data_IF_910823131009
#
_entry.id   IF_910823131009
#
_cell.length_a   1.000
_cell.length_b   1.000
_cell.length_c   1.000
_cell.angle_alpha   90.00
_cell.angle_beta   90.00
_cell.angle_gamma   90.00
#
_symmetry.space_group_name_H-M   'P 1'
#
loop_
_entity.id
_entity.type
_entity.pdbx_description
1 polymer ?
#
# COMPACT_ATOMS: atom_id res chain seq x y z
N UNK A 1 -15.03 1.79 10.14
CA UNK A 1 -14.81 1.04 9.18
C UNK A 1 -15.80 -0.48 9.35
N UNK A 2 -16.11 -1.03 8.07
CA UNK A 2 -17.19 -1.92 8.33
C UNK A 2 -16.16 -3.11 8.11
N UNK A 3 -16.61 -4.27 9.02
CA UNK A 3 -15.57 -5.31 8.75
C UNK A 3 -17.01 -6.38 7.69
N UNK A 4 -16.08 -7.29 6.62
CA UNK A 4 -17.09 -7.52 5.60
C UNK A 4 -17.59 -9.13 6.64
N UNK A 5 -18.69 -9.74 6.11
CA UNK A 5 -19.23 -10.61 7.41
C UNK A 5 -18.05 -11.87 6.97
N UNK A 6 -18.61 -12.67 7.50
CA UNK A 6 -17.91 -14.24 7.36
C UNK A 6 -18.34 -14.98 5.64
N UNK A 7 -17.43 -15.48 5.47
CA UNK A 7 -18.07 -16.83 3.82
C UNK A 7 -18.39 -17.63 4.44
N UNK A 8 -19.67 -18.24 4.66
CA UNK A 8 -20.37 -19.78 4.85
C UNK A 8 -19.96 -20.58 4.27
N UNK A 9 -19.04 -21.50 4.15
CA UNK A 9 -18.59 -22.72 3.78
C UNK A 9 -18.91 -23.50 3.95
N UNK A 10 -19.48 -24.40 2.84
CA UNK A 10 -20.36 -25.42 2.96
C UNK A 10 -19.97 -25.96 1.49
N UNK A 11 -20.15 -27.84 1.44
CA UNK A 11 -19.77 -28.64 0.75
C UNK A 11 -21.05 -28.18 -0.74
N UNK A 12 -20.74 -28.24 -1.62
CA UNK A 12 -21.15 -28.25 -2.83
C UNK A 12 -21.23 -26.65 -3.35
N UNK A 13 -20.51 -25.54 -2.75
CA UNK A 13 -20.59 -24.59 -2.78
C UNK A 13 -19.74 -24.15 -4.12
N UNK A 14 -20.11 -22.67 -4.52
CA UNK A 14 -19.45 -22.46 -6.29
C UNK A 14 -18.56 -21.75 -5.82
N UNK A 15 -17.09 -21.66 -5.92
CA UNK A 15 -16.24 -21.09 -5.18
C UNK A 15 -16.01 -19.98 -6.82
N UNK A 16 -16.00 -18.54 -5.85
CA UNK A 16 -15.33 -17.52 -7.02
C UNK A 16 -13.90 -17.00 -5.94
N UNK A 17 -13.37 -16.11 -6.87
CA UNK A 17 -12.66 -15.56 -6.29
C UNK A 17 -12.79 -14.24 -5.88
N UNK A 18 -14.14 -13.75 -5.45
CA UNK A 18 -14.21 -13.20 -4.80
C UNK A 18 -15.12 -13.64 -3.45
N UNK A 19 -15.25 -15.08 -3.23
CA UNK A 19 -14.91 -15.72 -1.91
C UNK A 19 -13.54 -15.58 -1.24
N UNK A 20 -12.30 -15.52 -1.69
CA UNK A 20 -11.47 -15.61 -1.00
C UNK A 20 -10.67 -14.16 -0.98
N UNK A 21 -11.51 -12.81 -1.74
CA UNK A 21 -10.95 -11.68 -1.44
C UNK A 21 -11.85 -11.11 -0.10
N UNK A 22 -13.27 -11.54 -0.40
CA UNK A 22 -13.92 -10.91 1.18
C UNK A 22 -12.90 -11.33 2.16
N UNK A 23 -12.86 -13.14 2.02
CA UNK A 23 -12.04 -13.66 3.01
C UNK A 23 -10.77 -12.99 4.07
N UNK A 24 -10.00 -12.70 2.61
CA UNK A 24 -8.68 -12.00 2.97
C UNK A 24 -8.84 -10.60 3.72
N UNK A 25 -9.87 -9.89 2.53
CA UNK A 25 -10.16 -8.48 3.56
C UNK A 25 -10.70 -8.53 4.85
N UNK A 26 -11.76 -9.39 4.83
CA UNK A 26 -12.04 -9.38 6.70
C UNK A 26 -11.14 -9.99 7.71
N UNK A 27 -10.11 -10.66 7.04
CA UNK A 27 -8.63 -10.38 8.25
C UNK A 27 -7.81 -9.48 8.29
N UNK A 28 -7.97 -8.64 7.24
CA UNK A 28 -7.14 -7.63 7.35
C UNK A 28 -7.85 -6.54 8.23
N UNK A 29 -8.81 -6.19 7.90
CA UNK A 29 -9.74 -5.47 8.69
C UNK A 29 -10.11 -5.93 10.28
N UNK A 30 -10.25 -7.05 10.62
CA UNK A 30 -9.98 -7.44 11.77
C UNK A 30 -8.63 -7.23 12.51
N UNK A 31 -7.65 -7.67 11.90
CA UNK A 31 -6.08 -6.91 12.69
C UNK A 31 -6.06 -5.11 12.83
N UNK A 32 -6.54 -4.52 11.33
CA UNK A 32 -6.93 -3.35 12.03
C UNK A 32 -7.97 -2.31 12.95
N UNK A 33 -8.24 -3.16 13.07
CA UNK A 33 -9.61 -2.49 14.01
C UNK A 33 -9.02 -2.99 15.74
N UNK A 34 -8.69 -4.30 15.82
CA UNK A 34 -7.81 -4.75 17.03
C UNK A 34 -6.65 -3.65 17.21
N UNK A 35 -5.88 -3.51 15.86
CA UNK A 35 -4.79 -2.81 16.90
C UNK A 35 -4.82 -1.45 16.76
N UNK A 36 -5.81 -0.81 16.10
CA UNK A 36 -6.57 0.49 16.60
C UNK A 36 -7.22 0.66 17.53
N UNK A 37 -8.34 0.01 17.84
CA UNK A 37 -8.68 -0.34 19.05
C UNK A 37 -7.76 -0.23 20.70
N UNK A 38 -6.27 -0.61 20.22
CA UNK A 38 -5.27 -0.87 21.10
C UNK A 38 -4.79 0.57 21.55
N UNK A 39 -4.08 1.46 20.83
CA UNK A 39 -3.40 2.31 19.90
C UNK A 39 -3.87 2.96 18.69
N UNK A 40 -4.84 3.69 18.60
CA UNK A 40 -5.05 4.79 17.35
C UNK A 40 -4.19 5.36 16.64
N UNK A 41 -2.92 5.92 17.37
CA UNK A 41 -1.58 6.06 16.94
C UNK A 41 -0.33 4.87 16.16
N UNK A 42 -1.21 3.74 16.28
CA UNK A 42 -0.15 2.79 15.93
C UNK A 42 -0.18 3.18 14.55
N UNK A 43 0.36 3.74 13.73
CA UNK A 43 0.88 4.21 12.63
C UNK A 43 2.16 4.80 12.26
N UNK A 44 2.49 4.81 11.15
CA UNK A 44 3.34 5.98 10.80
C UNK A 44 4.94 5.02 9.93
N UNK A 45 5.58 5.64 9.36
CA UNK A 45 7.12 5.17 8.41
C UNK A 45 7.77 4.71 9.85
N UNK A 46 8.31 3.17 9.86
CA UNK A 46 8.74 2.41 10.82
C UNK A 46 10.47 2.31 9.70
N UNK A 47 10.55 2.27 8.69
CA UNK A 47 11.72 2.75 7.70
C UNK A 47 11.70 2.85 7.06
N UNK A 48 12.74 4.08 5.98
CA UNK A 48 12.97 4.77 5.02
C UNK A 48 14.27 4.96 4.82
N UNK A 49 14.45 4.55 3.37
CA UNK A 49 15.82 4.59 3.31
C UNK A 49 15.61 4.92 1.36
N UNK A 50 16.20 5.74 1.33
CA UNK A 50 15.86 6.61 -0.26
C UNK A 50 17.56 7.01 -0.63
N UNK A 51 17.74 6.82 -2.24
CA UNK A 51 18.86 7.14 -2.85
C UNK A 51 19.28 9.02 -2.71
N UNK A 52 20.09 8.82 -1.45
CA UNK A 52 20.77 10.35 -1.97
C UNK A 52 21.32 11.03 -2.87
N UNK A 53 22.04 10.12 -3.74
CA UNK A 53 23.19 10.50 -4.82
C UNK A 53 21.10 11.21 -6.29
N UNK A 54 20.65 10.29 -5.98
CA UNK A 54 19.46 10.62 -6.76
C UNK A 54 18.89 11.68 -6.33
N UNK A 55 18.43 12.07 -5.51
CA UNK A 55 17.86 13.10 -4.40
C UNK A 55 18.60 14.40 -4.98
N UNK A 56 19.78 14.43 -4.88
CA UNK A 56 20.51 15.78 -5.20
C UNK A 56 20.49 16.35 -7.03
N UNK A 57 20.36 14.75 -7.69
CA UNK A 57 19.65 15.49 -8.87
C UNK A 57 18.68 15.71 -9.24
N UNK A 58 17.38 15.63 -8.26
CA UNK A 58 16.04 15.69 -8.12
C UNK A 58 15.06 14.94 -8.28
N UNK A 59 15.46 14.01 -7.98
CA UNK A 59 14.71 12.55 -7.82
C UNK A 59 14.64 11.83 -6.70
N UNK A 60 13.07 11.56 -5.95
CA UNK A 60 13.82 11.01 -4.50
C UNK A 60 12.96 9.72 -5.15
N UNK A 61 14.12 8.81 -5.32
CA UNK A 61 13.95 7.25 -5.42
C UNK A 61 13.58 6.26 -3.79
N UNK A 62 13.00 5.76 -3.67
CA UNK A 62 12.41 4.97 -2.25
C UNK A 62 13.34 3.46 -2.38
N UNK A 63 14.59 3.18 -1.82
CA UNK A 63 14.99 1.92 -1.79
C UNK A 63 14.06 0.87 -0.53
N UNK A 64 13.71 1.57 0.23
CA UNK A 64 13.43 0.65 1.42
C UNK A 64 12.24 1.45 1.91
N UNK A 65 11.19 0.54 2.48
CA UNK A 65 10.46 1.12 2.92
C UNK A 65 9.32 0.20 3.69
N UNK A 66 9.17 0.81 4.86
CA UNK A 66 8.29 -0.25 5.80
C UNK A 66 7.48 0.59 6.79
N UNK A 67 6.14 0.71 6.82
CA UNK A 67 5.23 1.66 6.73
C UNK A 67 3.95 0.97 7.55
N UNK A 68 3.01 1.39 8.37
CA UNK A 68 2.09 1.07 8.93
C UNK A 68 1.00 2.31 8.65
N UNK A 69 -0.16 2.02 7.63
CA UNK A 69 -1.20 3.00 7.45
C UNK A 69 -2.04 3.50 8.52
N UNK A 70 -2.52 4.32 8.61
CA UNK A 70 -4.00 5.00 9.37
C UNK A 70 -4.62 3.94 9.49
N UNK A 71 -5.30 3.19 8.29
CA UNK A 71 -6.39 2.55 8.80
C UNK A 71 -5.92 0.99 8.69
N UNK A 72 -4.77 0.62 8.92
CA UNK A 72 -4.11 -0.64 9.58
C UNK A 72 -3.38 -1.33 8.59
N UNK A 73 -3.39 -1.23 7.09
CA UNK A 73 -2.29 -1.66 6.27
C UNK A 73 -1.36 -1.59 6.27
N UNK A 74 -0.27 -2.31 6.19
CA UNK A 74 0.84 -2.69 6.37
C UNK A 74 1.42 -2.58 4.76
N UNK A 75 2.60 -1.30 4.47
CA UNK A 75 3.29 -1.44 3.08
C UNK A 75 4.87 -2.04 3.73
N UNK A 76 5.41 -2.37 2.39
CA UNK A 76 6.38 -3.28 2.58
C UNK A 76 7.04 -2.77 1.45
N UNK A 77 8.35 -2.50 1.02
CA UNK A 77 8.39 -1.76 -0.13
C UNK A 77 10.21 -2.34 -0.15
N UNK A 78 10.34 -2.84 -0.91
CA UNK A 78 12.35 -3.30 -1.26
C UNK A 78 12.60 -3.30 -2.76
N UNK A 79 13.33 -2.16 -3.25
CA UNK A 79 13.59 -2.18 -4.43
C UNK A 79 14.42 -3.56 -5.09
N UNK A 80 14.99 -3.76 -4.48
CA UNK A 80 15.42 -5.63 -5.17
C UNK A 80 14.80 -6.35 -4.94
N UNK A 81 13.43 -6.46 -4.75
CA UNK A 81 12.28 -7.33 -4.15
C UNK A 81 12.25 -7.95 -6.20
N UNK A 82 11.87 -9.55 -6.42
CA UNK A 82 12.13 -9.83 -8.05
C UNK A 82 10.76 -9.17 -8.38
N UNK A 83 9.59 -8.88 -7.52
CA UNK A 83 8.52 -7.92 -8.32
C UNK A 83 8.13 -6.47 -8.27
N UNK A 84 8.89 -5.81 -7.37
CA UNK A 84 9.01 -4.21 -6.89
C UNK A 84 8.97 -3.57 -7.89
N UNK A 85 7.78 -2.25 -8.08
CA UNK A 85 7.69 -1.13 -8.77
C UNK A 85 8.44 -0.73 -8.32
N UNK A 86 8.71 0.76 -9.12
CA UNK A 86 9.99 1.26 -8.75
C UNK A 86 8.94 2.49 -8.36
N UNK A 87 9.46 3.29 -6.92
CA UNK A 87 8.74 3.93 -6.19
C UNK A 87 9.86 5.25 -6.08
N UNK A 88 9.29 6.39 -7.35
CA UNK A 88 9.86 7.39 -7.76
C UNK A 88 8.97 8.49 -7.43
N UNK A 89 9.64 9.65 -7.26
CA UNK A 89 9.25 11.06 -7.80
C UNK A 89 10.30 11.91 -8.59
N UNK A 90 9.82 12.51 -9.14
CA UNK A 90 10.25 13.60 -9.84
C UNK A 90 9.82 15.27 -9.24
N UNK A 91 11.40 15.74 -8.35
CA UNK A 91 11.21 16.88 -8.07
C UNK A 91 11.44 18.45 -8.99
N UNK A 92 11.48 17.70 -10.34
CA UNK A 92 11.87 18.85 -11.08
C UNK A 92 11.07 19.92 -11.27
N UNK A 93 9.70 19.68 -11.33
CA UNK A 93 8.62 20.86 -11.27
C UNK A 93 8.46 21.41 -9.83
N UNK A 94 9.24 21.32 -9.05
CA UNK A 94 9.07 22.05 -7.40
C UNK A 94 10.73 22.74 -7.51
N UNK A 95 11.56 22.81 -8.65
CA UNK A 95 12.72 23.12 -8.52
C UNK A 95 12.67 24.72 -7.62
N UNK A 96 11.83 25.28 -7.96
CA UNK A 96 11.28 26.75 -7.86
C UNK A 96 10.84 27.08 -6.18
N UNK A 97 10.07 26.59 -5.62
CA UNK A 97 9.51 26.53 -4.68
C UNK A 97 10.86 25.79 -3.68
N UNK A 98 11.70 24.68 -4.12
CA UNK A 98 12.65 24.30 -3.51
C UNK A 98 13.73 25.11 -2.88
N UNK A 99 13.85 26.49 -3.52
CA UNK A 99 14.84 27.12 -3.55
C UNK A 99 14.38 27.68 -2.28
N UNK A 100 13.68 28.39 -2.05
CA UNK A 100 13.05 29.16 -0.19
C UNK A 100 12.17 28.77 0.27
N UNK A 101 11.70 27.35 0.07
CA UNK A 101 10.61 26.82 1.55
C UNK A 101 11.27 24.99 1.36
N UNK A 102 10.73 24.23 2.14
CA UNK A 102 10.76 22.81 2.10
C UNK A 102 9.68 22.27 1.63
N UNK A 103 9.51 21.22 0.67
CA UNK A 103 8.67 20.37 0.27
C UNK A 103 8.02 18.92 1.25
N UNK A 104 7.10 18.96 1.41
CA UNK A 104 6.47 17.99 2.28
C UNK A 104 5.97 17.00 1.15
N UNK A 105 6.47 15.89 1.62
CA UNK A 105 5.92 14.55 0.73
C UNK A 105 5.40 13.72 1.46
N UNK A 106 4.35 13.01 0.81
CA UNK A 106 3.22 12.35 2.08
C UNK A 106 3.26 10.73 0.56
N UNK A 107 3.18 9.53 1.52
CA UNK A 107 2.85 8.58 1.18
C UNK A 107 1.24 8.02 1.21
N UNK A 108 1.13 7.79 0.33
CA UNK A 108 -0.44 7.41 0.22
C UNK A 108 -0.81 6.11 -0.86
N UNK A 109 -2.01 5.67 -0.08
CA UNK A 109 -2.59 4.56 -0.76
C UNK A 109 -3.63 4.52 -0.98
N UNK A 110 -3.76 3.86 -2.15
CA UNK A 110 -5.43 4.12 -2.56
C UNK A 110 -6.03 3.15 -2.04
N UNK A 111 -7.22 3.66 -1.73
CA UNK A 111 -8.51 3.01 -1.05
C UNK A 111 -9.43 2.07 -1.72
N UNK A 112 -9.58 0.90 -1.48
CA UNK A 112 -10.58 -0.24 -2.14
C UNK A 112 -11.79 0.29 -3.34
N UNK A 113 -11.77 1.21 -2.73
CA UNK A 113 -13.00 2.32 -3.75
C UNK A 113 -12.72 2.62 -5.09
N UNK A 114 -11.31 3.12 -5.01
CA UNK A 114 -10.74 4.06 -6.31
C UNK A 114 -10.10 2.77 -6.80
N UNK A 115 -9.77 1.73 -6.35
CA UNK A 115 -8.99 0.63 -7.21
C UNK A 115 -9.92 -0.34 -8.03
N UNK A 116 -11.34 0.23 -7.96
CA UNK A 116 -12.56 -0.18 -8.73
C UNK A 116 -12.22 0.73 -10.23
N UNK A 117 -12.32 1.88 -10.06
CA UNK A 117 -12.14 2.77 -11.36
C UNK A 117 -11.12 2.30 -12.12
N UNK A 118 -11.19 1.81 -13.20
CA UNK A 118 -10.73 1.44 -14.56
C UNK A 118 -9.36 2.21 -14.96
N UNK A 119 -8.24 2.44 -13.58
CA UNK A 119 -6.73 2.96 -13.66
C UNK A 119 -5.97 1.56 -12.95
N UNK A 120 -6.60 0.28 -12.93
CA UNK A 120 -5.77 -0.85 -13.43
C UNK A 120 -4.55 -1.21 -12.00
N UNK A 121 -4.72 -0.44 -10.63
CA UNK A 121 -3.78 -0.95 -9.30
C UNK A 121 -4.67 -1.61 -8.42
N UNK A 122 -4.70 -3.17 -8.86
CA UNK A 122 -5.31 -3.96 -8.20
C UNK A 122 -4.38 -4.24 -6.58
N UNK A 123 -5.62 -3.76 -5.61
CA UNK A 123 -4.90 -4.65 -4.54
C UNK A 123 -4.44 -5.70 -4.17
N UNK A 124 -5.18 -6.59 -5.00
CA UNK A 124 -4.88 -8.18 -5.42
C UNK A 124 -4.23 -8.59 -6.65
N UNK A 125 -3.13 -9.10 -6.55
CA UNK A 125 -2.13 -9.37 -8.19
C UNK A 125 -2.79 -10.45 -8.42
N UNK A 126 -3.06 -11.14 -8.99
CA UNK A 126 -3.70 -12.31 -9.98
C UNK A 126 -2.17 -12.72 -10.24
N UNK A 127 -1.69 -13.93 -9.84
CA UNK A 127 -1.16 -15.14 -10.14
C UNK A 127 -1.63 -15.91 -11.65
N UNK A 128 -0.90 -15.34 -12.11
CA UNK A 128 -0.63 -16.53 -13.65
C UNK A 128 0.03 -17.39 -13.28
N UNK A 129 -0.92 -18.50 -13.00
CA UNK A 129 0.45 -19.96 -13.39
C UNK A 129 0.78 -19.49 -14.92
N UNK A 130 1.50 -19.81 -15.65
CA UNK A 130 2.00 -20.25 -16.68
C UNK A 130 2.02 -21.56 -16.74
N UNK A 131 1.63 -21.99 -17.82
CA UNK A 131 1.37 -23.44 -17.83
C UNK A 131 2.66 -24.14 -17.77
#
# INVERSE_FOLDING_TARGET
MKIPNRIQWHEGMLLSPQHFQVESARVDEMIALHTMAVNSNNWGVRKCRFDVSLLASGRLRILELDALMPNGYAIEHDVNAPDSDLLELNLDEFKDHLKDKSLDVFLGMATRRSMNDSDGISMFRSLVSEP
#
